data_IF_017054188276
#
_entry.id   IF_017054188276
#
_cell.length_a   1.000
_cell.length_b   1.000
_cell.length_c   1.000
_cell.angle_alpha   90.00
_cell.angle_beta   90.00
_cell.angle_gamma   90.00
#
_symmetry.space_group_name_H-M   'P 1'
#
loop_
_entity.id
_entity.type
_entity.pdbx_description
1 polymer ?
#
# COMPACT_ATOMS: atom_id res chain seq x y z
N UNK A 1 -0.93 -17.19 -1.52
CA UNK A 1 0.15 -17.73 -0.83
C UNK A 1 -0.82 -19.25 -0.71
N UNK A 2 -0.31 -20.50 -1.09
CA UNK A 2 -0.80 -21.48 -0.21
C UNK A 2 0.21 -22.43 0.75
N UNK A 3 0.03 -23.55 1.48
CA UNK A 3 0.91 -24.10 2.46
C UNK A 3 1.82 -24.81 1.22
N UNK A 4 3.09 -25.03 1.46
CA UNK A 4 4.13 -26.03 0.53
C UNK A 4 5.14 -24.79 -0.67
N UNK A 5 4.31 -23.75 -0.99
CA UNK A 5 5.52 -23.07 -1.30
C UNK A 5 6.55 -22.17 -0.79
N UNK A 6 7.52 -21.91 -1.41
CA UNK A 6 8.43 -20.70 -0.64
C UNK A 6 8.43 -19.41 -0.72
N UNK A 7 8.61 -18.93 0.52
CA UNK A 7 8.93 -17.63 0.73
C UNK A 7 10.15 -17.18 1.09
N UNK A 8 10.51 -16.21 0.45
CA UNK A 8 11.79 -15.64 0.54
C UNK A 8 12.14 -14.53 0.91
N UNK A 9 13.16 -13.83 0.82
CA UNK A 9 13.37 -12.10 1.02
C UNK A 9 14.56 -12.21 -0.23
N UNK A 10 14.73 -10.84 -1.35
CA UNK A 10 15.20 -10.33 -1.96
C UNK A 10 16.42 -11.45 -3.03
N UNK A 11 15.40 -12.43 -3.72
CA UNK A 11 15.87 -13.09 -4.83
C UNK A 11 15.25 -12.97 -5.83
N UNK A 12 15.60 -12.75 -7.05
CA UNK A 12 15.43 -12.58 -8.34
C UNK A 12 15.12 -14.27 -8.94
N UNK A 13 15.52 -14.48 -8.17
CA UNK A 13 15.42 -16.60 -8.50
C UNK A 13 14.88 -17.66 -7.36
N UNK A 14 14.58 -18.46 -7.62
CA UNK A 14 14.12 -18.90 -6.37
C UNK A 14 15.05 -20.37 -6.19
N UNK A 15 15.70 -20.23 -4.94
CA UNK A 15 16.45 -20.98 -4.43
C UNK A 15 15.81 -22.79 -4.78
N UNK A 16 16.81 -23.24 -5.15
CA UNK A 16 16.82 -24.37 -5.64
C UNK A 16 16.82 -25.55 -4.25
N UNK A 17 16.70 -25.46 -3.75
CA UNK A 17 17.06 -25.87 -2.06
C UNK A 17 15.58 -26.69 -2.18
N UNK A 18 16.35 -27.94 -1.74
CA UNK A 18 15.11 -28.77 -1.28
C UNK A 18 14.42 -29.35 0.12
N UNK A 19 15.55 -28.66 0.60
CA UNK A 19 15.34 -28.68 2.12
C UNK A 19 14.98 -27.58 2.83
N UNK A 20 14.42 -26.56 2.20
CA UNK A 20 13.75 -25.74 3.00
C UNK A 20 12.16 -26.34 3.81
N UNK A 21 12.98 -26.33 5.09
CA UNK A 21 11.91 -26.67 6.19
C UNK A 21 10.41 -25.70 6.19
N UNK A 22 9.44 -25.50 7.42
CA UNK A 22 8.50 -24.69 7.68
C UNK A 22 8.93 -23.88 9.10
N UNK A 23 8.85 -22.39 9.10
CA UNK A 23 9.55 -21.95 10.38
C UNK A 23 8.73 -22.42 12.10
N UNK A 24 9.23 -22.44 12.98
CA UNK A 24 9.15 -22.87 14.04
C UNK A 24 7.92 -23.03 14.20
N UNK A 25 6.97 -24.13 14.76
CA UNK A 25 5.99 -24.28 15.45
C UNK A 25 5.86 -23.05 16.90
N UNK A 26 4.35 -22.24 17.03
CA UNK A 26 4.30 -22.31 18.23
C UNK A 26 4.15 -23.27 19.54
N UNK A 27 4.52 -22.79 20.30
CA UNK A 27 4.79 -23.86 21.65
C UNK A 27 3.14 -24.07 21.99
N UNK A 28 2.77 -22.86 22.11
CA UNK A 28 1.46 -23.04 22.68
C UNK A 28 0.27 -23.34 21.48
N UNK A 29 -0.91 -24.39 21.39
CA UNK A 29 -1.78 -23.69 20.54
C UNK A 29 -2.67 -22.82 20.11
N UNK A 30 -2.70 -21.81 20.81
CA UNK A 30 -2.90 -20.16 21.11
C UNK A 30 -2.05 -19.20 20.47
N UNK A 31 -0.70 -19.63 20.35
CA UNK A 31 -0.12 -18.51 19.75
C UNK A 31 -0.13 -18.61 18.42
N UNK A 32 0.33 -17.07 17.82
CA UNK A 32 0.22 -16.90 16.67
C UNK A 32 1.88 -17.47 16.08
N UNK A 33 1.76 -18.04 15.04
CA UNK A 33 3.01 -18.35 14.64
C UNK A 33 4.10 -17.17 13.70
N UNK A 34 4.82 -16.64 14.96
CA UNK A 34 5.74 -15.85 14.09
C UNK A 34 7.07 -15.88 13.45
N UNK A 35 7.11 -15.31 12.19
CA UNK A 35 8.14 -15.52 11.70
C UNK A 35 8.73 -14.47 11.03
N UNK A 36 9.93 -14.32 11.49
CA UNK A 36 10.86 -13.31 11.58
C UNK A 36 11.78 -13.23 10.56
N UNK A 37 11.82 -12.88 9.40
CA UNK A 37 12.49 -12.33 8.08
C UNK A 37 14.01 -12.20 8.44
N UNK A 38 14.62 -11.63 9.35
CA UNK A 38 15.70 -11.41 9.81
C UNK A 38 16.48 -12.30 10.30
N UNK A 39 15.44 -13.32 10.77
CA UNK A 39 16.46 -14.64 11.38
C UNK A 39 16.40 -15.56 10.33
N UNK A 40 15.12 -16.07 9.76
CA UNK A 40 15.16 -16.63 8.49
C UNK A 40 14.20 -16.12 7.36
N UNK A 41 15.21 -15.32 6.55
CA UNK A 41 14.77 -14.90 4.98
C UNK A 41 14.61 -15.89 4.29
N UNK A 42 14.10 -17.68 4.39
CA UNK A 42 13.68 -18.92 3.60
C UNK A 42 13.17 -19.59 4.06
N UNK A 43 11.70 -19.63 3.77
CA UNK A 43 11.23 -21.03 4.79
C UNK A 43 9.49 -21.53 3.93
N UNK A 44 9.08 -22.74 3.74
CA UNK A 44 8.10 -23.34 3.18
C UNK A 44 7.10 -22.66 4.10
N UNK A 45 5.63 -22.48 3.35
CA UNK A 45 4.41 -21.38 3.61
C UNK A 45 4.04 -23.00 4.56
N UNK A 46 3.59 -22.74 6.07
CA UNK A 46 3.01 -23.88 6.86
C UNK A 46 1.60 -24.12 5.89
N UNK A 47 1.53 -24.95 6.54
CA UNK A 47 -0.51 -25.52 7.00
C UNK A 47 -0.97 -25.19 8.06
N UNK A 48 -1.33 -24.00 7.59
CA UNK A 48 -2.15 -23.24 9.08
C UNK A 48 -3.88 -23.97 9.12
N UNK A 49 -4.26 -23.50 10.25
CA UNK A 49 -5.51 -24.51 10.88
C UNK A 49 -6.31 -23.22 10.45
N UNK A 50 -7.66 -23.84 10.37
CA UNK A 50 -8.87 -22.83 10.28
C UNK A 50 -9.04 -22.06 11.52
N UNK A 51 -8.74 -20.39 11.00
CA UNK A 51 -8.94 -19.55 12.21
C UNK A 51 -7.09 -19.43 12.91
N UNK A 52 -6.16 -19.86 12.50
CA UNK A 52 -5.01 -19.64 12.93
C UNK A 52 -3.96 -18.34 11.76
N UNK A 53 -3.70 -17.14 12.10
CA UNK A 53 -2.75 -16.80 11.53
C UNK A 53 -1.50 -16.80 11.55
N UNK A 54 -0.13 -16.00 10.36
CA UNK A 54 0.54 -16.18 10.42
C UNK A 54 1.04 -14.35 10.88
N UNK A 55 2.27 -13.77 11.90
CA UNK A 55 2.43 -12.58 11.76
C UNK A 55 3.86 -13.08 11.37
N UNK A 56 4.09 -12.21 9.83
CA UNK A 56 5.04 -11.83 9.18
C UNK A 56 6.12 -11.09 9.51
N UNK A 57 6.57 -11.20 10.30
CA UNK A 57 8.19 -9.50 10.39
C UNK A 57 9.06 -9.87 8.89
N UNK A 58 8.98 -8.69 8.31
CA UNK A 58 9.43 -8.28 6.86
C UNK A 58 10.51 -6.85 7.17
N UNK A 59 11.66 -7.59 7.07
CA UNK A 59 12.46 -6.05 7.08
C UNK A 59 12.37 -5.03 6.30
N UNK A 60 12.96 -3.84 6.48
CA UNK A 60 12.07 -2.50 5.96
C UNK A 60 13.03 -2.81 4.47
N UNK A 61 12.09 -2.60 3.57
CA UNK A 61 12.54 -2.21 2.05
C UNK A 61 12.89 -3.48 1.57
N UNK A 62 12.80 -4.50 1.89
CA UNK A 62 12.66 -5.74 0.99
C UNK A 62 11.25 -6.17 0.36
N UNK A 63 11.90 -6.70 -0.82
CA UNK A 63 11.07 -7.40 -1.76
C UNK A 63 10.86 -8.64 -1.49
N UNK A 64 9.64 -9.38 -0.88
CA UNK A 64 9.22 -10.80 -0.89
C UNK A 64 9.26 -11.45 -2.31
N UNK A 65 9.71 -13.07 -2.52
CA UNK A 65 9.50 -13.68 -3.25
C UNK A 65 8.54 -14.75 -2.94
N UNK A 66 7.86 -15.58 -3.86
CA UNK A 66 6.69 -16.52 -3.48
C UNK A 66 7.68 -17.57 -4.84
N UNK A 67 7.71 -18.50 -4.47
CA UNK A 67 8.05 -19.91 -5.53
C UNK A 67 7.09 -21.33 -5.23
N UNK A 68 6.68 -21.68 -6.21
CA UNK A 68 5.69 -22.52 -5.91
C UNK A 68 6.36 -23.91 -6.19
N UNK A 69 7.62 -23.98 -7.32
CA UNK A 69 8.06 -25.06 -7.57
C UNK A 69 9.68 -24.79 -7.50
N UNK A 70 10.25 -25.66 -6.44
CA UNK A 70 11.70 -25.85 -5.85
C UNK A 70 12.76 -26.07 -7.62
N UNK A 71 12.17 -26.84 -8.91
CA UNK A 71 12.97 -26.33 -10.28
C UNK A 71 11.96 -25.45 -10.96
N UNK A 72 11.29 -24.46 -10.78
CA UNK A 72 11.17 -23.30 -11.29
C UNK A 72 12.10 -21.91 -11.08
N UNK A 73 12.69 -21.81 -11.59
CA UNK A 73 13.84 -20.70 -10.92
C UNK A 73 13.47 -19.38 -10.95
N UNK A 74 11.97 -18.93 -11.34
CA UNK A 74 11.29 -17.53 -11.38
C UNK A 74 10.68 -17.84 -10.29
N UNK A 75 9.82 -16.62 -9.53
CA UNK A 75 9.05 -16.40 -8.37
C UNK A 75 7.88 -16.41 -9.01
N UNK A 76 6.71 -17.11 -8.44
CA UNK A 76 5.69 -16.88 -9.24
C UNK A 76 4.69 -15.56 -9.10
N UNK A 77 5.44 -15.27 -8.08
CA UNK A 77 5.17 -13.75 -7.41
C UNK A 77 5.94 -12.84 -6.27
N UNK A 78 5.80 -11.78 -6.48
CA UNK A 78 6.52 -10.48 -5.84
C UNK A 78 5.85 -10.05 -5.12
N UNK A 79 5.80 -9.36 -3.64
CA UNK A 79 5.46 -8.63 -3.07
C UNK A 79 6.61 -7.55 -2.56
N UNK A 80 5.81 -6.20 -2.48
CA UNK A 80 6.72 -5.07 -1.90
C UNK A 80 6.32 -5.11 -0.68
N UNK A 81 7.27 -4.63 0.27
CA UNK A 81 7.13 -4.24 1.85
C UNK A 81 6.88 -2.44 1.70
N UNK A 82 5.84 -2.01 1.87
CA UNK A 82 6.42 -0.54 2.10
C UNK A 82 5.63 -0.12 3.71
N UNK A 83 6.34 0.71 4.10
CA UNK A 83 6.03 1.29 5.25
C UNK A 83 5.14 2.48 5.33
N UNK A 84 3.93 2.28 5.97
CA UNK A 84 2.98 3.34 6.08
C UNK A 84 1.92 3.01 7.25
N UNK A 85 1.05 4.21 7.53
CA UNK A 85 -0.11 3.63 8.17
C UNK A 85 -0.83 2.73 7.08
N UNK A 86 -1.24 1.76 7.87
CA UNK A 86 -2.47 1.02 7.28
C UNK A 86 -3.84 1.70 7.09
N UNK A 87 -3.99 2.17 5.31
CA UNK A 87 -5.21 2.59 5.11
C UNK A 87 -6.36 2.02 4.06
N UNK A 88 -6.96 2.30 3.79
CA UNK A 88 -8.18 1.04 2.90
C UNK A 88 -8.46 2.60 2.36
N UNK A 89 -8.60 2.28 1.15
CA UNK A 89 -8.73 3.51 0.07
C UNK A 89 -9.99 3.19 -0.66
N UNK A 90 -11.58 3.54 -0.46
CA UNK A 90 -12.54 2.96 -1.58
C UNK A 90 -12.69 4.07 -2.54
N UNK A 91 -12.67 3.40 -3.55
CA UNK A 91 -13.36 4.49 -4.90
C UNK A 91 -14.43 3.59 -6.02
N UNK A 92 -15.17 4.38 -6.27
CA UNK A 92 -16.65 3.29 -6.68
C UNK A 92 -16.84 2.01 -6.74
N UNK A 93 -16.37 2.26 -5.19
CA UNK A 93 -16.78 0.79 -4.74
C UNK A 93 -15.86 -0.25 -4.18
N UNK A 94 -14.73 -0.19 -4.71
CA UNK A 94 -13.30 -1.05 -4.98
C UNK A 94 -12.61 -0.44 -4.20
N UNK A 95 -12.01 -1.10 -2.75
CA UNK A 95 -11.41 -0.90 -2.01
C UNK A 95 -10.04 -1.04 -3.13
N UNK A 96 -8.98 -0.44 -2.68
CA UNK A 96 -7.37 -0.29 -2.99
C UNK A 96 -6.45 -0.03 -1.68
N UNK A 97 -5.39 -0.34 -1.65
CA UNK A 97 -4.27 -0.78 -0.74
C UNK A 97 -3.02 -0.09 -1.82
N UNK A 98 -2.76 1.23 -2.15
CA UNK A 98 -2.03 1.48 -2.77
C UNK A 98 -1.54 3.27 -2.67
N UNK A 99 -0.35 3.33 -2.56
CA UNK A 99 0.62 4.61 -1.53
C UNK A 99 1.03 5.32 -2.61
N UNK A 100 1.33 5.12 -3.46
CA UNK A 100 2.27 6.15 -4.17
C UNK A 100 1.90 5.82 -5.84
N UNK A 101 1.01 6.78 -6.50
CA UNK A 101 1.07 6.63 -7.64
C UNK A 101 0.26 8.18 -7.91
N UNK A 102 0.00 8.84 -9.30
CA UNK A 102 -0.79 9.64 -9.74
C UNK A 102 -2.22 8.93 -9.65
N UNK A 103 -3.41 9.82 -8.92
CA UNK A 103 -4.87 9.29 -8.37
C UNK A 103 -5.54 9.92 -9.45
N UNK A 104 -5.46 11.17 -9.63
CA UNK A 104 -6.66 11.72 -10.40
C UNK A 104 -5.76 12.87 -11.54
N UNK A 105 -6.07 12.84 -12.54
CA UNK A 105 -5.55 14.01 -13.21
C UNK A 105 -6.40 14.81 -14.05
N UNK A 106 -6.91 16.21 -14.54
CA UNK A 106 -7.78 16.67 -15.19
C UNK A 106 -6.78 17.58 -16.74
N UNK A 107 -7.72 17.84 -17.82
CA UNK A 107 -7.14 18.86 -18.56
C UNK A 107 -8.11 20.17 -18.44
N UNK A 108 -7.98 21.24 -18.40
CA UNK A 108 -9.30 22.50 -18.60
C UNK A 108 -10.10 22.27 -17.76
N UNK A 109 -9.86 21.70 -16.65
CA UNK A 109 -11.00 21.67 -15.47
C UNK A 109 -11.64 20.40 -15.51
N UNK A 110 -11.43 19.39 -16.26
CA UNK A 110 -12.45 18.34 -17.23
C UNK A 110 -11.44 17.58 -15.98
N UNK A 111 -12.19 16.60 -15.02
CA UNK A 111 -11.00 14.83 -14.81
C UNK A 111 -11.33 14.18 -15.58
N UNK A 112 -10.39 13.48 -16.12
CA UNK A 112 -10.20 12.35 -16.55
C UNK A 112 -11.45 11.57 -16.19
N UNK A 113 -12.02 11.26 -15.19
CA UNK A 113 -12.78 10.34 -14.69
C UNK A 113 -13.64 11.42 -13.80
N UNK A 114 -14.58 11.26 -13.40
CA UNK A 114 -15.68 11.94 -12.93
C UNK A 114 -15.15 11.86 -11.30
N UNK A 115 -15.38 10.44 -10.80
CA UNK A 115 -15.43 10.25 -9.50
C UNK A 115 -13.89 10.28 -9.27
N UNK A 116 -12.45 10.41 -9.50
CA UNK A 116 -11.58 10.31 -9.13
C UNK A 116 -11.17 11.75 -8.05
N UNK A 117 -11.90 12.66 -8.42
CA UNK A 117 -11.56 13.70 -6.74
C UNK A 117 -12.48 13.58 -5.79
N UNK A 118 -13.07 12.81 -5.59
CA UNK A 118 -14.03 12.65 -4.52
C UNK A 118 -14.20 11.14 -3.79
N UNK A 119 -13.61 10.52 -2.83
CA UNK A 119 -12.63 9.70 -2.20
C UNK A 119 -13.09 9.39 -0.65
N UNK A 120 -12.52 8.14 -0.14
CA UNK A 120 -12.89 7.77 1.41
C UNK A 120 -11.32 7.40 1.49
N UNK A 121 -10.44 7.55 2.84
CA UNK A 121 -9.77 6.83 3.05
C UNK A 121 -10.20 6.61 4.48
N UNK A 122 -10.05 4.73 4.45
CA UNK A 122 -10.40 4.40 5.52
C UNK A 122 -8.84 4.20 6.90
N UNK A 123 -9.58 4.63 8.07
CA UNK A 123 -8.12 4.43 8.80
C UNK A 123 -9.07 3.11 10.01
N UNK A 124 -8.45 1.97 9.71
CA UNK A 124 -8.89 0.87 10.71
C UNK A 124 -8.49 1.04 11.83
N UNK A 125 -7.23 2.37 12.67
CA UNK A 125 -6.42 1.95 13.40
C UNK A 125 -7.13 2.70 14.38
N UNK A 126 -6.85 2.81 15.65
CA UNK A 126 -7.30 3.42 16.49
C UNK A 126 -6.60 5.06 17.16
N UNK A 127 -5.67 5.17 15.97
CA UNK A 127 -4.47 6.51 16.11
C UNK A 127 -4.98 7.50 14.94
N UNK A 128 -5.09 8.50 15.40
CA UNK A 128 -5.21 9.51 14.59
C UNK A 128 -4.11 9.35 13.68
N UNK A 129 -3.80 10.37 12.40
CA UNK A 129 -3.04 10.07 11.30
C UNK A 129 -3.38 11.20 10.75
N UNK A 130 -2.07 12.57 10.85
CA UNK A 130 -1.45 13.94 10.69
C UNK A 130 -2.28 13.81 8.35
N UNK A 131 -2.60 14.70 8.14
CA UNK A 131 -3.01 14.72 6.64
C UNK A 131 -2.14 16.03 6.23
N UNK A 132 -1.56 16.17 5.25
CA UNK A 132 -0.95 17.57 4.64
C UNK A 132 -1.49 17.41 2.87
N UNK A 133 -1.94 18.81 2.69
CA UNK A 133 -2.56 19.03 1.49
C UNK A 133 -1.36 20.23 1.06
N UNK A 134 -0.64 19.24 -0.20
CA UNK A 134 0.47 20.43 -0.90
C UNK A 134 -0.27 20.86 -2.07
N UNK A 135 -0.65 22.28 -2.25
CA UNK A 135 -0.99 22.51 -4.04
C UNK A 135 0.61 23.15 -4.54
N UNK A 136 0.40 23.22 -5.06
CA UNK A 136 1.55 23.34 -6.44
C UNK A 136 1.11 23.79 -7.81
N UNK A 137 1.42 25.03 -8.22
CA UNK A 137 1.03 25.86 -9.48
C UNK A 137 2.67 25.92 -10.08
N UNK A 138 2.22 25.75 -11.22
CA UNK A 138 3.86 26.11 -12.64
C UNK A 138 2.67 26.91 -13.55
N UNK A 139 3.64 28.11 -14.06
CA UNK A 139 3.01 28.46 -15.56
C UNK A 139 2.17 29.95 -14.93
N UNK A 140 2.17 30.63 -16.12
CA UNK A 140 1.61 32.25 -15.27
C UNK A 140 0.01 31.73 -15.46
N UNK A 141 -0.72 32.31 -14.93
CA UNK A 141 -2.06 31.90 -14.71
C UNK A 141 -2.48 30.72 -14.01
N UNK A 142 -1.83 30.19 -13.74
CA UNK A 142 -2.05 28.34 -13.40
C UNK A 142 -2.82 28.46 -11.69
N UNK A 143 -4.10 28.21 -11.57
CA UNK A 143 -4.59 28.16 -10.56
C UNK A 143 -4.74 26.51 -9.92
N UNK A 144 -5.01 26.90 -8.48
CA UNK A 144 -4.54 26.06 -7.20
C UNK A 144 -6.09 25.43 -7.75
N UNK A 145 -5.91 23.89 -7.31
CA UNK A 145 -7.23 23.13 -6.88
C UNK A 145 -8.46 23.39 -6.05
N UNK A 146 -9.42 23.69 -5.95
CA UNK A 146 -10.96 24.01 -5.48
C UNK A 146 -9.94 22.63 -4.16
N UNK A 147 -10.34 22.82 -2.72
CA UNK A 147 -10.53 22.07 -1.57
C UNK A 147 -12.22 22.11 -1.47
N UNK A 148 -13.17 21.22 -1.61
CA UNK A 148 -14.35 21.33 -0.94
C UNK A 148 -14.87 20.42 0.23
N UNK A 149 -14.07 19.22 0.27
CA UNK A 149 -14.21 18.91 1.76
C UNK A 149 -13.03 18.13 1.94
N UNK A 150 -11.93 17.99 3.38
CA UNK A 150 -11.02 17.32 3.45
C UNK A 150 -10.76 17.64 5.15
N UNK A 151 -9.79 16.89 5.68
CA UNK A 151 -9.70 16.59 7.45
C UNK A 151 -8.00 16.74 6.92
N UNK A 152 -7.76 17.70 8.28
CA UNK A 152 -6.11 17.34 8.41
C UNK A 152 -5.40 16.18 9.44
N UNK A 153 -6.38 15.34 10.03
CA UNK A 153 -6.13 14.11 10.65
C UNK A 153 -7.22 13.15 10.16
N UNK A 154 -6.60 11.91 9.75
CA UNK A 154 -7.55 10.93 9.70
C UNK A 154 -7.91 10.30 10.69
N UNK A 155 -9.05 10.18 11.11
CA UNK A 155 -9.65 9.95 12.64
C UNK A 155 -9.73 8.53 12.35
N UNK A 156 -9.93 7.20 13.42
CA UNK A 156 -10.74 6.40 12.97
C UNK A 156 -12.21 5.87 12.62
N UNK A 157 -11.99 5.21 11.48
CA UNK A 157 -13.27 5.01 10.43
C UNK A 157 -12.72 5.54 9.15
N UNK A 158 -14.08 6.17 8.36
CA UNK A 158 -13.80 6.32 7.10
C UNK A 158 -13.43 7.95 7.33
N UNK A 159 -12.77 8.49 6.37
CA UNK A 159 -12.70 10.20 6.54
C UNK A 159 -13.18 10.62 5.09
N UNK A 160 -13.83 11.41 4.20
CA UNK A 160 -13.63 11.99 3.23
C UNK A 160 -13.20 13.14 2.69
N UNK A 161 -12.76 12.86 1.37
CA UNK A 161 -12.08 13.85 0.71
C UNK A 161 -12.78 14.15 -0.40
N UNK A 162 -13.04 15.87 -0.91
CA UNK A 162 -13.59 15.92 -2.08
C UNK A 162 -12.93 17.16 -2.58
N UNK A 163 -12.29 16.68 -4.03
CA UNK A 163 -11.78 18.21 -4.52
C UNK A 163 -12.07 18.91 -6.33
N UNK A 164 -12.08 19.99 -6.70
CA UNK A 164 -12.53 20.21 -7.85
C UNK A 164 -11.06 20.95 -8.49
N UNK A 165 -10.83 20.31 -9.87
CA UNK A 165 -9.46 20.53 -10.63
C UNK A 165 -9.62 22.11 -10.96
N UNK A 166 -8.55 22.92 -11.24
CA UNK A 166 -8.33 24.13 -11.49
C UNK A 166 -8.22 24.33 -13.06
N UNK A 167 -8.56 24.88 -13.37
CA UNK A 167 -8.92 25.30 -14.76
C UNK A 167 -7.61 25.22 -15.84
N UNK A 168 -6.71 24.90 -14.90
CA UNK A 168 -5.20 24.48 -15.46
C UNK A 168 -5.14 24.20 -16.98
N UNK A 169 -4.31 24.17 -17.72
CA UNK A 169 -4.04 23.17 -19.08
C UNK A 169 -3.79 21.80 -18.86
N UNK A 170 -3.48 21.20 -17.39
CA UNK A 170 -2.95 20.13 -16.70
C UNK A 170 -3.18 19.97 -15.70
N UNK A 171 -4.12 19.41 -14.45
CA UNK A 171 -3.72 19.22 -13.61
C UNK A 171 -3.62 17.89 -12.72
N UNK A 172 -3.33 17.55 -11.71
CA UNK A 172 -3.05 16.14 -11.10
C UNK A 172 -2.94 16.12 -9.64
N UNK A 173 -3.73 14.99 -9.18
CA UNK A 173 -3.73 14.56 -8.12
C UNK A 173 -2.84 13.34 -7.54
N UNK A 174 -2.33 12.98 -6.18
CA UNK A 174 -0.77 11.98 -6.08
C UNK A 174 -1.32 12.08 -4.58
N UNK A 175 -1.03 10.50 -3.94
CA UNK A 175 -1.02 10.19 -3.07
C UNK A 175 0.29 9.87 -2.21
N UNK A 176 0.90 10.29 -1.17
CA UNK A 176 1.72 9.97 -0.74
C UNK A 176 1.86 9.72 0.80
N UNK A 177 2.59 8.90 0.82
CA UNK A 177 2.89 8.61 3.07
C UNK A 177 4.54 8.68 3.36
N UNK A 178 4.61 9.50 4.01
CA UNK A 178 6.17 9.74 4.56
C UNK A 178 5.95 10.14 6.28
N UNK A 179 6.57 9.43 6.61
CA UNK A 179 7.39 9.44 8.61
C UNK A 179 6.07 9.39 9.25
N UNK A 180 4.79 8.39 9.03
CA UNK A 180 3.48 8.00 9.65
C UNK A 180 2.56 8.79 9.24
N UNK A 181 3.03 10.43 8.24
CA UNK A 181 2.03 11.38 7.75
C UNK A 181 1.58 11.07 6.43
N UNK A 182 -0.01 11.46 5.87
CA UNK A 182 -0.75 11.38 4.62
C UNK A 182 -0.26 12.54 3.94
N UNK A 183 0.17 12.75 2.51
CA UNK A 183 0.49 13.84 1.63
C UNK A 183 -0.44 13.66 0.85
N UNK A 184 -1.21 14.60 0.39
CA UNK A 184 -2.15 14.71 -0.63
C UNK A 184 -1.59 16.03 -1.36
N UNK A 185 -0.45 15.82 -2.61
CA UNK A 185 -0.53 16.44 -3.76
C UNK A 185 -1.51 17.02 -4.52
N UNK A 186 -1.52 18.17 -4.72
CA UNK A 186 -2.47 19.11 -5.67
C UNK A 186 -1.56 19.51 -7.04
N UNK A 187 -1.61 19.12 -8.04
CA UNK A 187 -0.56 19.88 -8.88
C UNK A 187 -1.41 20.58 -10.49
N UNK A 188 -0.92 21.75 -10.45
CA UNK A 188 -1.60 22.69 -11.60
C UNK A 188 -0.66 23.36 -12.22
N UNK A 189 -0.55 23.05 -13.91
CA UNK A 189 0.49 23.46 -14.72
C UNK A 189 -0.52 24.13 -16.21
N UNK A 190 0.52 25.39 -16.60
CA UNK A 190 -0.37 25.96 -17.21
C UNK A 190 0.83 25.68 -18.50
#
# INVERSE_FOLDING_TARGET
>A
MSPGQILSTSTDYCALDSKVSTPAKPISANDSWIWDLEYRNIAQIPSIKNNSSIILKVPEFEELSVCSNPNHPLPETNITVERGPELILTREGIAHRMWTSIWAASMNGTLLHPEMADFDIYNPSNQSIPINIIQTTLGDGAQEWTIVESTSMLEEGNNNFEFTPSNSTFSTMRLDHQDGQVYIYLGSYM
#
